data_IF_369917882420
#
_entry.id   IF_369917882420
#
_cell.length_a   1.000
_cell.length_b   1.000
_cell.length_c   1.000
_cell.angle_alpha   90.00
_cell.angle_beta   90.00
_cell.angle_gamma   90.00
#
_symmetry.space_group_name_H-M   'P 1'
#
loop_
_entity.id
_entity.type
_entity.pdbx_description
1 polymer ?
#
# COMPACT_ATOMS: atom_id res chain seq x y z
N UNK A 1 19.42 -49.13 -15.95
CA UNK A 1 17.97 -48.73 -16.32
C UNK A 1 17.30 -47.91 -15.10
N UNK A 2 17.49 -49.07 -13.81
CA UNK A 2 17.08 -48.84 -12.19
C UNK A 2 17.52 -47.44 -11.98
N UNK A 3 19.32 -47.36 -11.99
CA UNK A 3 19.95 -46.19 -11.49
C UNK A 3 19.20 -44.86 -12.42
N UNK A 4 18.59 -44.55 -13.41
CA UNK A 4 18.47 -43.64 -14.02
C UNK A 4 16.67 -42.71 -13.38
N UNK A 5 15.90 -44.46 -13.25
CA UNK A 5 14.61 -44.21 -12.90
C UNK A 5 15.00 -43.18 -11.23
N UNK A 6 15.29 -43.71 -10.63
CA UNK A 6 15.73 -43.04 -9.03
C UNK A 6 16.65 -41.96 -9.14
N UNK A 7 17.28 -41.47 -9.59
CA UNK A 7 18.01 -40.02 -10.11
C UNK A 7 17.12 -38.97 -10.55
N UNK A 8 15.63 -39.16 -11.22
CA UNK A 8 14.52 -38.93 -11.75
C UNK A 8 13.43 -38.42 -10.50
N UNK A 9 13.11 -39.61 -10.15
CA UNK A 9 12.69 -39.24 -8.95
C UNK A 9 13.50 -38.57 -8.04
N UNK A 10 14.28 -38.50 -7.52
CA UNK A 10 15.43 -37.47 -6.56
C UNK A 10 15.19 -36.20 -7.23
N UNK A 11 15.55 -36.11 -8.32
CA UNK A 11 15.23 -34.46 -8.99
C UNK A 11 13.54 -34.17 -8.80
N UNK A 12 12.45 -35.28 -9.05
CA UNK A 12 10.94 -35.18 -8.93
C UNK A 12 10.90 -34.44 -7.65
N UNK A 13 11.56 -34.99 -6.66
CA UNK A 13 11.23 -34.52 -5.03
C UNK A 13 11.84 -33.21 -5.10
N UNK A 14 13.18 -32.83 -5.27
CA UNK A 14 14.25 -31.63 -5.11
C UNK A 14 12.89 -30.56 -5.86
N UNK A 15 12.46 -30.60 -7.26
CA UNK A 15 11.44 -29.93 -7.57
C UNK A 15 10.12 -28.96 -6.72
N UNK A 16 9.66 -29.74 -5.91
CA UNK A 16 9.33 -29.41 -4.71
C UNK A 16 9.05 -28.95 -3.67
N UNK A 17 10.74 -28.76 -3.39
CA UNK A 17 11.47 -27.55 -3.03
C UNK A 17 10.69 -26.14 -3.40
N UNK A 18 9.26 -26.46 -3.66
CA UNK A 18 8.69 -24.85 -4.22
C UNK A 18 8.65 -23.93 -2.98
N UNK A 19 9.21 -23.21 -2.79
CA UNK A 19 9.52 -21.84 -2.06
C UNK A 19 7.89 -21.39 -1.81
N UNK A 20 7.11 -21.65 -0.98
CA UNK A 20 6.24 -20.96 -0.46
C UNK A 20 6.00 -19.46 -0.93
N UNK A 21 5.32 -18.85 -1.38
CA UNK A 21 4.94 -17.53 -1.53
C UNK A 21 4.42 -16.89 -0.22
N UNK A 22 4.96 -15.56 -0.60
CA UNK A 22 3.99 -14.76 0.73
C UNK A 22 2.86 -14.88 1.14
N UNK A 23 1.91 -15.14 -0.18
CA UNK A 23 0.45 -15.04 0.03
C UNK A 23 0.49 -16.78 0.90
N UNK A 24 1.06 -17.55 0.33
CA UNK A 24 0.32 -18.97 1.19
C UNK A 24 1.38 -18.67 2.55
N UNK A 25 2.41 -18.51 2.94
CA UNK A 25 2.74 -17.97 4.32
C UNK A 25 1.58 -17.60 4.94
N UNK A 26 1.10 -16.15 4.42
CA UNK A 26 0.20 -15.48 4.92
C UNK A 26 -0.83 -15.97 5.39
N UNK A 27 -1.66 -17.31 4.34
CA UNK A 27 -2.49 -18.21 4.36
C UNK A 27 -2.61 -18.67 5.77
N UNK A 28 -1.39 -19.68 5.45
CA UNK A 28 -1.13 -20.41 6.35
C UNK A 28 -1.00 -20.27 8.33
N UNK A 29 -0.02 -18.44 8.49
CA UNK A 29 -0.70 -18.18 9.41
C UNK A 29 -2.19 -17.63 9.85
N UNK A 30 -3.10 -17.44 9.07
CA UNK A 30 -4.41 -17.29 9.15
C UNK A 30 -4.73 -18.71 9.65
N UNK A 31 -4.50 -19.87 8.84
CA UNK A 31 -5.39 -21.12 8.99
C UNK A 31 -5.04 -21.41 10.19
N UNK A 32 -3.62 -21.81 11.05
CA UNK A 32 -3.48 -22.06 12.16
C UNK A 32 -4.33 -20.91 13.61
N UNK A 33 -4.60 -19.71 12.89
CA UNK A 33 -5.39 -19.23 13.97
C UNK A 33 -6.20 -19.36 14.33
N UNK A 34 -7.23 -20.16 13.41
CA UNK A 34 -8.83 -20.71 13.34
C UNK A 34 -8.79 -21.95 13.52
N UNK A 35 -7.65 -23.10 13.44
CA UNK A 35 -7.76 -24.30 13.71
C UNK A 35 -8.63 -24.64 14.89
N UNK A 36 -8.58 -24.33 15.84
CA UNK A 36 -9.21 -24.49 17.42
C UNK A 36 -10.37 -23.89 17.72
N UNK A 37 -10.89 -23.00 16.37
CA UNK A 37 -12.32 -22.34 16.34
C UNK A 37 -13.50 -23.31 15.67
N UNK A 38 -12.81 -23.94 14.67
CA UNK A 38 -13.60 -24.59 13.91
C UNK A 38 -14.21 -24.03 13.03
N UNK A 39 -14.02 -22.92 12.89
CA UNK A 39 -14.27 -21.78 11.84
C UNK A 39 -13.70 -21.84 10.07
N UNK A 40 -14.14 -22.76 9.40
CA UNK A 40 -13.41 -22.89 8.20
C UNK A 40 -13.59 -21.00 7.30
N UNK A 41 -11.86 -21.39 6.76
CA UNK A 41 -12.03 -19.88 5.81
C UNK A 41 -12.08 -20.51 4.20
N UNK A 42 -12.34 -19.36 3.39
CA UNK A 42 -11.78 -19.63 1.90
C UNK A 42 -11.38 -17.85 2.20
N UNK A 43 -10.25 -19.08 0.95
CA UNK A 43 -9.34 -17.56 0.06
C UNK A 43 -9.27 -17.97 -0.58
N UNK A 44 -10.30 -18.20 -1.81
CA UNK A 44 -10.67 -18.41 -3.57
C UNK A 44 -10.22 -16.85 -3.92
N UNK A 45 -10.70 -15.87 -3.18
CA UNK A 45 -10.60 -14.96 -3.38
C UNK A 45 -9.26 -13.93 -2.58
N UNK A 46 -8.89 -14.37 -2.02
CA UNK A 46 -7.76 -13.58 -0.86
C UNK A 46 -7.00 -12.70 -2.00
N UNK A 47 -6.34 -11.59 -1.49
CA UNK A 47 -5.60 -11.01 -2.26
C UNK A 47 -4.40 -10.42 -1.19
N UNK A 48 -2.96 -10.87 -1.15
CA UNK A 48 -1.94 -10.25 -0.35
C UNK A 48 -1.46 -8.89 -0.97
N UNK A 49 -1.82 -7.80 -0.59
CA UNK A 49 -1.36 -6.52 -0.65
C UNK A 49 -0.14 -5.73 0.07
N UNK A 50 0.51 -5.34 -0.51
CA UNK A 50 2.25 -4.41 0.11
C UNK A 50 1.20 -3.42 0.84
N UNK A 51 1.27 -3.25 2.42
CA UNK A 51 1.34 -1.82 3.19
C UNK A 51 2.30 -1.33 3.56
N UNK A 52 1.94 0.01 3.18
CA UNK A 52 3.20 1.36 3.08
C UNK A 52 2.35 2.17 3.78
N UNK A 53 2.83 2.64 4.92
CA UNK A 53 2.59 4.39 5.94
C UNK A 53 2.36 5.19 5.08
N UNK A 54 2.77 5.31 4.12
CA UNK A 54 1.88 6.63 3.09
C UNK A 54 1.86 5.78 1.64
N UNK A 55 0.59 5.45 1.04
CA UNK A 55 0.48 5.34 -0.13
C UNK A 55 1.58 5.73 -1.50
N UNK A 56 2.62 5.01 -2.00
CA UNK A 56 3.32 5.58 -2.65
C UNK A 56 2.98 6.62 -3.77
N UNK A 57 1.98 6.19 -4.32
CA UNK A 57 1.53 6.93 -5.36
C UNK A 57 0.95 7.96 -4.63
N UNK A 58 -0.26 8.59 -3.57
CA UNK A 58 -0.36 9.31 -2.75
C UNK A 58 0.62 10.48 -2.67
N UNK A 59 1.97 9.86 -2.01
CA UNK A 59 3.48 10.69 -1.58
C UNK A 59 3.92 11.19 -3.42
N UNK A 60 3.58 10.35 -4.33
CA UNK A 60 4.22 11.24 -5.92
C UNK A 60 3.46 12.16 -6.39
N UNK A 61 2.03 11.93 -6.06
CA UNK A 61 1.22 13.18 -5.97
C UNK A 61 1.07 14.39 -5.58
N UNK A 62 1.83 14.27 -4.33
CA UNK A 62 1.52 15.06 -3.33
C UNK A 62 2.82 16.16 -3.92
N UNK A 63 4.02 15.31 -4.05
CA UNK A 63 4.99 16.11 -4.84
C UNK A 63 4.74 16.84 -5.62
N UNK A 64 4.11 16.20 -7.06
CA UNK A 64 3.57 16.92 -8.26
C UNK A 64 2.93 17.84 -8.10
N UNK A 65 2.17 17.68 -7.33
CA UNK A 65 0.93 18.93 -6.91
C UNK A 65 1.51 20.12 -6.28
N UNK A 66 3.01 19.95 -5.07
CA UNK A 66 3.69 20.93 -5.02
C UNK A 66 4.11 21.60 -6.00
N UNK A 67 4.94 21.12 -6.98
CA UNK A 67 5.61 21.68 -7.85
C UNK A 67 4.39 22.60 -9.04
N UNK A 68 3.33 21.70 -8.99
CA UNK A 68 2.41 22.62 -9.71
C UNK A 68 2.10 23.98 -8.89
N UNK A 69 2.16 24.04 -7.77
CA UNK A 69 1.16 25.20 -6.69
C UNK A 69 3.03 26.22 -6.90
N UNK A 70 3.85 25.92 -7.09
CA UNK A 70 5.15 26.83 -7.08
C UNK A 70 5.12 27.62 -8.39
N UNK A 71 4.87 26.75 -9.50
CA UNK A 71 4.53 27.32 -10.78
C UNK A 71 3.82 28.29 -10.88
N UNK A 72 2.33 28.11 -9.99
CA UNK A 72 0.99 28.87 -10.18
C UNK A 72 1.73 29.85 -9.57
N UNK A 73 1.96 30.04 -7.87
CA UNK A 73 2.41 31.02 -7.31
C UNK A 73 3.48 32.14 -8.16
N UNK A 74 4.61 31.49 -8.63
CA UNK A 74 5.49 32.54 -9.53
C UNK A 74 4.49 33.48 -11.03
N UNK A 75 3.65 32.57 -11.10
CA UNK A 75 2.87 33.41 -12.29
C UNK A 75 1.54 34.14 -11.50
N UNK A 76 0.94 33.89 -10.58
CA UNK A 76 0.42 34.98 -9.83
C UNK A 76 1.51 36.67 -8.93
N UNK A 77 2.30 35.95 -8.36
CA UNK A 77 3.48 37.22 -8.11
C UNK A 77 3.89 37.79 -9.44
N UNK A 78 3.98 37.42 -10.13
CA UNK A 78 4.36 38.33 -11.59
C UNK A 78 2.89 39.01 -11.95
N UNK A 79 2.08 38.83 -11.53
CA UNK A 79 0.44 39.38 -12.21
C UNK A 79 0.21 40.59 -11.08
N UNK A 80 0.52 40.59 -9.90
CA UNK A 80 0.38 40.99 -8.81
C UNK A 80 0.79 42.90 -9.28
N UNK A 81 2.10 42.84 -9.75
CA UNK A 81 2.53 44.10 -9.95
C UNK A 81 2.35 45.12 -10.86
N UNK A 82 0.73 44.12 -11.63
CA UNK A 82 0.08 44.51 -13.03
C UNK A 82 -1.04 45.51 -12.64
N UNK A 83 -1.66 44.91 -11.59
CA UNK A 83 -3.21 44.86 -10.86
C UNK A 83 -3.46 46.19 -10.40
N UNK A 84 -4.97 46.39 -10.02
CA UNK A 84 -5.15 47.75 -9.37
C UNK A 84 -4.97 46.92 -8.00
N UNK A 85 -5.67 48.34 -6.94
CA UNK A 85 -4.99 47.59 -5.56
C UNK A 85 -5.93 46.74 -5.26
N UNK A 86 -7.31 46.67 -5.65
CA UNK A 86 -8.53 45.82 -5.09
C UNK A 86 -8.14 44.58 -5.52
N UNK A 87 -7.78 44.25 -6.82
CA UNK A 87 -7.33 43.22 -7.38
C UNK A 87 -6.19 42.15 -6.79
N UNK A 88 -4.88 43.06 -7.26
CA UNK A 88 -4.09 43.33 -6.02
C UNK A 88 -4.12 41.98 -4.46
N UNK A 89 -5.00 42.78 -3.71
CA UNK A 89 -5.09 42.04 -2.67
C UNK A 89 -6.15 41.07 -3.12
N UNK A 90 -7.40 40.76 -3.94
CA UNK A 90 -7.49 39.50 -3.56
C UNK A 90 -6.53 38.64 -4.38
N UNK A 91 -6.10 38.71 -5.12
CA UNK A 91 -5.03 37.86 -5.78
C UNK A 91 -4.06 37.51 -4.71
N UNK A 92 -3.60 38.72 -3.33
CA UNK A 92 -2.95 38.54 -2.20
C UNK A 92 -3.33 37.42 -1.81
N UNK A 93 -4.87 37.43 -0.92
CA UNK A 93 -5.60 36.26 -0.52
C UNK A 93 -5.74 34.91 -0.93
N UNK A 94 -5.93 34.62 -2.25
CA UNK A 94 -5.54 33.38 -3.09
C UNK A 94 -4.29 32.98 -2.84
N UNK A 95 -3.20 33.74 -3.28
CA UNK A 95 -1.81 33.58 -3.11
C UNK A 95 -0.94 32.73 -1.67
N UNK A 96 -1.58 33.98 -0.68
CA UNK A 96 -1.79 33.33 0.79
C UNK A 96 -2.13 31.40 1.12
N UNK A 97 -3.48 31.57 0.44
CA UNK A 97 -3.93 30.22 0.57
C UNK A 97 -3.58 28.89 0.10
N UNK A 98 -2.81 29.25 -1.49
CA UNK A 98 -2.07 28.31 -2.16
C UNK A 98 -0.55 28.03 -1.32
N UNK A 99 -0.21 28.86 -0.74
CA UNK A 99 0.99 28.61 0.06
C UNK A 99 1.24 28.19 1.21
N UNK A 100 -0.21 28.61 2.33
CA UNK A 100 -0.97 27.36 2.96
C UNK A 100 -0.51 26.10 2.74
N UNK A 101 -1.71 25.85 1.41
CA UNK A 101 -1.50 24.16 1.02
C UNK A 101 -0.15 23.57 0.25
N UNK A 102 0.72 24.37 -0.16
CA UNK A 102 1.86 24.27 -0.41
C UNK A 102 2.42 23.74 0.24
N UNK A 103 2.81 24.59 1.74
CA UNK A 103 3.23 24.42 3.24
C UNK A 103 2.72 22.36 3.26
N UNK A 104 1.38 22.39 3.97
CA UNK A 104 0.96 20.94 3.88
C UNK A 104 1.40 19.51 3.35
N UNK A 105 1.29 20.25 2.06
CA UNK A 105 2.17 19.24 0.77
C UNK A 105 3.41 18.54 1.29
N UNK A 106 4.48 20.12 1.64
CA UNK A 106 5.73 20.02 2.40
C UNK A 106 5.81 18.87 3.53
N UNK A 107 4.90 18.98 4.00
CA UNK A 107 5.05 18.09 5.47
C UNK A 107 4.40 17.01 5.28
N UNK A 108 3.36 16.41 4.22
CA UNK A 108 3.14 14.93 4.03
C UNK A 108 4.66 14.53 3.01
N UNK A 109 5.13 15.26 2.38
CA UNK A 109 6.23 14.59 2.12
C UNK A 109 7.58 14.50 2.37
N UNK A 110 7.97 14.86 3.46
CA UNK A 110 9.05 14.59 4.52
C UNK A 110 8.52 12.91 5.00
N UNK A 111 7.80 12.44 5.27
CA UNK A 111 7.23 10.89 5.13
C UNK A 111 7.94 10.52 3.98
N UNK A 112 8.87 10.08 3.34
CA UNK A 112 8.88 8.61 2.85
C UNK A 112 7.96 7.24 2.34
N UNK A 113 7.28 7.17 1.57
CA UNK A 113 6.69 6.08 1.60
C UNK A 113 7.57 4.77 2.00
N UNK A 114 7.32 4.00 2.68
CA UNK A 114 7.78 2.98 3.21
C UNK A 114 6.98 1.85 3.40
N UNK A 115 7.29 0.57 3.06
CA UNK A 115 6.97 -0.52 3.15
C UNK A 115 6.84 -0.91 4.74
N UNK A 116 5.48 -1.07 5.30
CA UNK A 116 5.66 -1.37 6.38
C UNK A 116 4.94 -3.11 6.85
N UNK A 117 4.34 -4.06 5.83
CA UNK A 117 3.78 -5.24 6.24
C UNK A 117 2.49 -4.99 4.49
N UNK A 118 2.26 -6.27 5.27
CA UNK A 118 1.19 -6.81 4.29
C UNK A 118 0.07 -6.83 4.89
N UNK A 119 -1.76 -7.12 3.47
CA UNK A 119 -2.69 -7.44 4.04
C UNK A 119 -3.00 -8.38 3.33
N UNK A 120 -3.60 -9.28 3.84
CA UNK A 120 -4.47 -10.62 3.23
C UNK A 120 -5.91 -9.80 3.64
N UNK A 121 -6.35 -9.60 2.34
CA UNK A 121 -7.91 -9.20 2.13
C UNK A 121 -8.80 -10.03 1.61
N UNK A 122 -9.92 -10.03 1.30
CA UNK A 122 -10.86 -10.96 0.38
C UNK A 122 -11.14 -12.12 0.91
N UNK A 123 -10.24 -12.46 2.51
CA UNK A 123 -10.73 -13.76 3.00
C UNK A 123 -12.44 -13.59 3.53
N UNK A 124 -12.86 -15.19 3.19
CA UNK A 124 -14.40 -15.31 3.83
C UNK A 124 -14.09 -16.14 5.02
N UNK A 125 -15.24 -16.22 5.72
CA UNK A 125 -15.95 -17.21 6.50
C UNK A 125 -16.83 -17.96 5.72
N UNK A 126 -16.45 -19.32 5.77
CA UNK A 126 -17.17 -20.57 4.92
C UNK A 126 -18.75 -20.82 5.73
N UNK A 127 -19.83 -20.92 4.88
CA UNK A 127 -21.27 -20.88 5.35
C UNK A 127 -21.37 -19.27 5.72
N UNK A 128 -20.77 -18.21 5.94
CA UNK A 128 -21.17 -16.87 6.17
C UNK A 128 -21.39 -15.89 4.56
N UNK A 129 -22.40 -15.09 4.57
CA UNK A 129 -22.89 -14.76 3.49
C UNK A 129 -22.22 -13.53 2.92
N UNK A 130 -21.83 -12.91 3.55
CA UNK A 130 -21.31 -11.75 3.23
C UNK A 130 -20.46 -11.07 4.35
N UNK A 131 -19.03 -12.04 5.20
CA UNK A 131 -18.50 -11.35 6.12
C UNK A 131 -16.94 -11.86 5.62
N UNK A 132 -16.34 -10.43 4.57
CA UNK A 132 -15.48 -10.50 4.12
C UNK A 132 -14.40 -9.96 5.10
N UNK A 133 -13.37 -10.67 6.24
CA UNK A 133 -12.17 -10.09 6.61
C UNK A 133 -10.96 -10.09 6.16
N UNK A 134 -10.42 -9.31 6.55
CA UNK A 134 -8.54 -9.23 5.98
C UNK A 134 -7.55 -9.27 7.35
N UNK A 135 -6.46 -9.39 7.50
CA UNK A 135 -5.72 -9.45 8.13
C UNK A 135 -4.08 -8.99 7.53
N UNK A 136 -3.60 -8.67 9.02
CA UNK A 136 -2.20 -7.42 8.52
C UNK A 136 -1.34 -8.31 9.19
N UNK A 137 -0.13 -8.45 8.26
CA UNK A 137 1.19 -9.07 9.10
C UNK A 137 2.38 -7.85 9.01
N UNK A 138 3.32 -8.36 9.83
CA UNK A 138 4.19 -7.36 9.93
C UNK A 138 5.12 -8.06 8.72
N UNK A 139 6.18 -7.19 8.07
CA UNK A 139 6.65 -7.03 6.85
C UNK A 139 7.71 -9.29 6.68
N UNK A 140 8.03 -9.69 7.58
CA UNK A 140 8.60 -10.80 7.04
C UNK A 140 7.41 -12.20 7.50
N UNK A 141 6.38 -11.44 7.28
CA UNK A 141 4.96 -12.78 8.05
C UNK A 141 5.31 -13.72 8.77
N UNK A 142 5.39 -13.48 10.05
CA UNK A 142 5.97 -13.94 10.90
C UNK A 142 4.35 -13.55 11.60
N UNK A 143 3.92 -13.41 11.71
CA UNK A 143 3.00 -12.33 12.92
C UNK A 143 1.81 -12.28 12.24
N UNK A 144 0.97 -12.25 12.48
CA UNK A 144 -0.51 -11.44 12.26
C UNK A 144 -0.99 -10.20 13.51
N UNK A 145 -0.59 -8.45 12.79
CA UNK A 145 -1.11 -8.17 13.63
C UNK A 145 -2.12 -6.91 13.25
N UNK A 146 -2.82 -5.95 14.04
CA UNK A 146 -3.78 -5.29 13.88
C UNK A 146 -3.69 -4.18 13.41
#
# INVERSE_FOLDING_TARGET
>A
MKNFLCLLVIMLLMYSCINKTDKDRAIELVESKYESSGQKLNFDEAKLDSLYNIQPRAYADSIKKGNELDDTLAVLESQIEHLSQKESDSVGLISAALTKRRYQLLEITKTKPQFVGWKLSGVRIKNVKREVISFNFNKEITEIVD
#
